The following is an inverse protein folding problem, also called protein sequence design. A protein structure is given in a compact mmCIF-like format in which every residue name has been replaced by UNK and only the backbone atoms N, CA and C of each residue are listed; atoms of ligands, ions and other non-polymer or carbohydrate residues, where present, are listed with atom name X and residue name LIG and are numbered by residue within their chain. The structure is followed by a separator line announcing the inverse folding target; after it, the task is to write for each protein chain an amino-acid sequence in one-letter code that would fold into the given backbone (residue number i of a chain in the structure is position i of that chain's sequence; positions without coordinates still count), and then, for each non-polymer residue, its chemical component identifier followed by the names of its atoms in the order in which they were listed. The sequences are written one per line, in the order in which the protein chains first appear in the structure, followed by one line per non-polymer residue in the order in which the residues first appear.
data_IF_115537197828
#
_entry.id   IF_115537197828
#
_cell.length_a   1.000
_cell.length_b   1.000
_cell.length_c   1.000
_cell.angle_alpha   90.00
_cell.angle_beta   90.00
_cell.angle_gamma   90.00
#
_symmetry.space_group_name_H-M   'P 1'
#
loop_
_entity.id
_entity.type
_entity.pdbx_description
1 polymer ?
#
# COMPACT_ATOMS: atom_id res chain seq x y z
N UNK A 1 -76.65 9.30 57.92
CA UNK A 1 -75.28 8.69 57.45
C UNK A 1 -74.12 9.37 56.62
N UNK A 2 -73.04 9.79 57.03
CA UNK A 2 -72.48 10.67 55.97
C UNK A 2 -71.10 10.03 55.39
N UNK A 3 -71.34 10.32 54.00
CA UNK A 3 -70.76 9.64 52.58
C UNK A 3 -69.20 10.19 53.18
N UNK A 4 -68.51 9.23 52.78
CA UNK A 4 -66.51 9.10 53.03
C UNK A 4 -65.83 9.95 52.05
N UNK A 5 -65.75 10.94 51.71
CA UNK A 5 -65.35 11.80 50.57
C UNK A 5 -63.80 10.54 50.33
N UNK A 6 -63.80 9.82 49.42
CA UNK A 6 -62.03 9.16 49.06
C UNK A 6 -61.58 10.50 47.99
N UNK A 7 -60.58 10.71 48.50
CA UNK A 7 -59.33 11.88 47.97
C UNK A 7 -58.89 11.88 46.76
N UNK A 8 -58.23 12.58 46.32
CA UNK A 8 -57.74 12.08 44.55
C UNK A 8 -56.40 11.39 44.95
N UNK A 9 -56.11 10.99 44.13
CA UNK A 9 -54.79 10.27 43.74
C UNK A 9 -53.36 10.90 43.13
N UNK A 10 -52.66 11.75 43.70
CA UNK A 10 -52.05 12.60 43.01
C UNK A 10 -50.60 11.56 42.71
N UNK A 11 -50.19 11.52 41.46
CA UNK A 11 -49.15 10.65 41.47
C UNK A 11 -47.94 11.55 41.59
N UNK A 12 -47.31 10.44 43.07
CA UNK A 12 -46.24 10.78 43.68
C UNK A 12 -44.86 10.92 42.65
N UNK A 13 -43.91 12.10 43.06
CA UNK A 13 -43.08 12.41 42.31
C UNK A 13 -41.98 11.38 43.10
N UNK A 14 -41.39 10.54 42.28
CA UNK A 14 -40.15 9.41 42.64
C UNK A 14 -39.10 10.41 43.86
N UNK A 15 -39.22 11.14 43.62
CA UNK A 15 -37.48 12.69 44.50
C UNK A 15 -38.50 12.75 45.71
N UNK A 16 -39.67 13.18 45.92
CA UNK A 16 -40.57 12.64 47.11
C UNK A 16 -40.67 12.01 48.09
N UNK A 17 -40.81 10.61 47.49
CA UNK A 17 -40.31 9.54 48.07
C UNK A 17 -39.58 8.64 48.11
N UNK A 18 -38.15 9.17 47.64
CA UNK A 18 -36.77 8.98 48.59
C UNK A 18 -36.45 9.70 49.55
N UNK A 19 -37.31 10.95 49.48
CA UNK A 19 -36.81 12.02 50.49
C UNK A 19 -37.24 11.53 51.97
N UNK A 20 -38.83 11.18 51.40
CA UNK A 20 -39.65 10.68 52.69
C UNK A 20 -39.29 9.43 53.37
N UNK A 21 -38.96 8.35 52.88
CA UNK A 21 -38.45 6.97 53.29
C UNK A 21 -36.97 6.69 53.46
N UNK A 22 -36.26 7.96 53.15
CA UNK A 22 -34.89 8.17 53.85
C UNK A 22 -35.05 9.38 54.51
N UNK A 23 -36.13 10.41 55.22
CA UNK A 23 -35.94 11.07 55.91
C UNK A 23 -36.08 10.07 57.68
N UNK A 24 -34.94 10.85 58.72
CA UNK A 24 -34.62 10.24 59.99
C UNK A 24 -33.95 8.81 59.97
N UNK A 25 -33.27 8.64 59.12
CA UNK A 25 -32.25 7.58 59.04
C UNK A 25 -30.67 8.07 59.44
N UNK A 26 -30.36 7.91 60.57
CA UNK A 26 -29.15 8.18 61.72
C UNK A 26 -28.15 8.45 60.14
N UNK A 27 -27.10 8.80 60.68
CA UNK A 27 -25.69 8.38 59.53
C UNK A 27 -26.00 7.72 58.25
N UNK A 28 -26.64 8.73 57.76
CA UNK A 28 -26.66 8.77 56.13
C UNK A 28 -25.62 8.71 55.29
N UNK A 29 -24.94 9.77 55.55
CA UNK A 29 -23.12 9.95 54.94
C UNK A 29 -22.20 9.45 55.59
N UNK A 30 -22.45 8.36 56.41
CA UNK A 30 -21.45 7.83 57.38
C UNK A 30 -21.08 7.00 57.02
N UNK A 31 -22.35 5.58 56.79
CA UNK A 31 -22.14 4.22 57.17
C UNK A 31 -22.78 3.89 55.76
N UNK A 32 -21.72 2.56 55.13
CA UNK A 32 -21.71 2.27 53.80
C UNK A 32 -22.93 1.44 53.71
N UNK A 33 -23.31 0.43 54.60
CA UNK A 33 -24.38 -0.07 54.80
C UNK A 33 -25.73 0.60 54.82
N UNK A 34 -26.06 2.01 54.79
CA UNK A 34 -27.13 3.23 55.11
C UNK A 34 -26.89 3.87 53.73
N UNK A 35 -25.63 3.84 53.40
CA UNK A 35 -25.92 4.56 52.04
C UNK A 35 -26.27 3.18 50.34
N UNK A 36 -26.27 2.02 51.39
CA UNK A 36 -26.59 0.43 50.06
C UNK A 36 -28.08 0.60 50.29
N UNK A 37 -28.49 0.59 51.50
CA UNK A 37 -29.90 0.93 51.73
C UNK A 37 -30.65 2.05 50.74
N UNK A 38 -30.10 3.29 51.12
CA UNK A 38 -30.74 4.69 50.34
C UNK A 38 -30.68 4.31 48.77
N UNK A 39 -29.49 3.41 48.44
CA UNK A 39 -29.37 3.14 46.62
C UNK A 39 -30.61 2.28 46.40
N UNK A 40 -30.78 1.52 47.36
CA UNK A 40 -32.34 0.15 47.13
C UNK A 40 -33.29 0.98 46.62
N UNK A 41 -33.76 2.21 47.84
CA UNK A 41 -34.82 2.65 47.82
C UNK A 41 -34.76 3.94 46.52
N UNK A 42 -33.83 4.17 46.38
CA UNK A 42 -34.14 5.48 45.26
C UNK A 42 -33.79 4.28 43.62
N UNK A 43 -33.63 3.22 43.93
CA UNK A 43 -33.92 2.49 42.29
C UNK A 43 -35.32 1.86 42.22
N UNK A 44 -35.49 1.85 43.94
CA UNK A 44 -37.20 1.27 43.72
C UNK A 44 -38.25 2.67 43.29
N UNK A 45 -37.70 3.26 43.81
CA UNK A 45 -38.99 5.11 43.75
C UNK A 45 -38.79 5.02 42.13
N UNK A 46 -37.70 4.68 41.52
CA UNK A 46 -37.43 4.92 40.26
C UNK A 46 -37.82 4.41 39.38
N UNK A 47 -38.25 2.80 39.76
CA UNK A 47 -38.97 2.25 39.05
C UNK A 47 -40.50 1.60 38.65
N UNK A 48 -40.96 2.80 39.70
CA UNK A 48 -42.48 3.00 40.50
C UNK A 48 -42.86 3.96 38.89
N UNK A 49 -43.94 3.60 38.09
CA UNK A 49 -44.11 4.77 36.94
C UNK A 49 -43.87 4.49 35.38
N UNK A 50 -42.83 3.76 35.38
CA UNK A 50 -42.00 3.68 34.42
C UNK A 50 -42.85 2.24 33.23
N UNK A 51 -43.42 2.64 32.26
CA UNK A 51 -44.35 1.06 32.00
C UNK A 51 -43.46 0.09 30.87
N UNK A 52 -43.32 -1.12 30.67
CA UNK A 52 -42.55 -1.99 29.91
C UNK A 52 -41.99 -1.59 28.78
N UNK A 53 -42.98 -1.21 27.81
CA UNK A 53 -42.11 -0.11 26.74
C UNK A 53 -41.19 0.79 26.50
N UNK A 54 -41.16 1.74 28.45
CA UNK A 54 -40.62 2.62 27.82
C UNK A 54 -38.78 2.58 28.39
N UNK A 55 -38.85 1.30 29.16
CA UNK A 55 -38.03 0.50 29.59
C UNK A 55 -37.41 -0.08 27.99
N UNK A 56 -37.71 -0.95 27.53
CA UNK A 56 -37.18 -1.67 26.43
C UNK A 56 -37.01 -0.68 25.21
N UNK A 57 -37.49 0.23 25.12
CA UNK A 57 -36.91 1.38 24.17
C UNK A 57 -35.74 2.39 24.57
N UNK A 58 -35.25 2.85 26.16
CA UNK A 58 -34.11 2.62 26.56
C UNK A 58 -33.29 2.31 26.22
N UNK A 59 -33.31 0.28 27.14
CA UNK A 59 -32.18 -0.57 26.44
C UNK A 59 -32.13 -1.10 25.21
N UNK A 60 -32.80 -0.70 24.18
CA UNK A 60 -32.64 -0.54 22.62
C UNK A 60 -31.48 0.48 22.54
N UNK A 61 -32.05 1.57 22.83
CA UNK A 61 -30.88 3.05 22.46
C UNK A 61 -29.93 2.77 22.92
N UNK A 62 -29.18 1.95 24.25
CA UNK A 62 -28.07 1.95 24.78
C UNK A 62 -27.59 0.63 24.60
N UNK A 63 -28.10 -0.35 24.04
CA UNK A 63 -27.67 -1.13 23.09
C UNK A 63 -26.64 -0.68 21.69
N UNK A 64 -27.95 0.00 21.16
CA UNK A 64 -27.22 0.62 19.54
C UNK A 64 -26.26 1.70 19.72
N UNK A 65 -26.01 2.73 20.79
CA UNK A 65 -25.08 3.21 21.32
C UNK A 65 -23.76 2.43 21.65
N UNK A 66 -24.14 1.65 22.00
CA UNK A 66 -23.22 0.17 22.55
C UNK A 66 -22.34 -0.48 21.64
N UNK A 67 -22.70 -0.85 20.63
CA UNK A 67 -22.42 -1.25 19.57
C UNK A 67 -21.97 -0.55 18.02
N UNK A 68 -22.31 0.68 18.35
CA UNK A 68 -21.88 1.92 17.25
C UNK A 68 -20.29 2.00 18.20
N UNK A 69 -19.98 2.47 19.47
CA UNK A 69 -19.31 3.05 20.55
C UNK A 69 -18.01 1.44 19.89
N UNK A 70 -18.43 0.52 20.11
CA UNK A 70 -17.39 -0.93 19.69
C UNK A 70 -17.18 -1.00 18.37
N UNK A 71 -18.16 -0.74 17.39
CA UNK A 71 -17.84 -1.06 16.08
C UNK A 71 -16.41 0.60 15.71
N UNK A 72 -16.42 1.67 16.49
CA UNK A 72 -16.06 2.51 16.28
C UNK A 72 -14.34 2.74 16.85
N UNK A 73 -14.81 1.81 17.74
CA UNK A 73 -13.18 0.68 18.73
C UNK A 73 -12.69 0.19 17.39
N UNK A 74 -13.24 -0.88 16.97
CA UNK A 74 -12.89 -1.15 16.38
C UNK A 74 -12.17 -0.96 15.16
N UNK A 75 -13.01 -0.25 14.82
CA UNK A 75 -12.35 0.58 13.37
C UNK A 75 -10.57 1.54 13.99
N UNK A 76 -10.92 2.09 14.93
CA UNK A 76 -9.85 2.73 15.67
C UNK A 76 -8.37 2.10 15.43
N UNK A 77 -8.39 1.17 16.50
CA UNK A 77 -7.64 -0.34 16.64
C UNK A 77 -7.21 -0.46 15.09
N UNK A 78 -7.70 -1.59 13.94
CA UNK A 78 -7.61 -1.68 12.90
C UNK A 78 -6.44 -0.68 12.25
N UNK A 79 -7.01 0.46 12.26
CA UNK A 79 -6.40 2.37 11.86
C UNK A 79 -5.14 1.97 12.53
N UNK A 80 -4.80 1.81 13.42
CA UNK A 80 -3.72 2.05 14.77
C UNK A 80 -2.85 1.28 13.75
N UNK A 81 -3.23 0.05 13.96
CA UNK A 81 -2.30 -1.48 12.97
C UNK A 81 -1.83 -1.17 11.73
N UNK A 82 -2.47 -0.39 10.84
CA UNK A 82 -2.13 -0.26 9.94
C UNK A 82 -1.29 1.09 9.43
N UNK A 83 -1.24 1.71 10.03
CA UNK A 83 -0.13 3.12 10.68
C UNK A 83 1.23 2.69 9.80
N UNK A 84 1.45 3.59 8.35
CA UNK A 84 2.58 3.23 7.70
C UNK A 84 3.57 3.90 8.44
N UNK A 85 5.05 3.01 8.35
CA UNK A 85 6.33 3.69 9.23
C UNK A 85 6.47 4.91 8.34
N UNK A 86 7.40 5.92 9.37
CA UNK A 86 7.57 7.52 9.18
C UNK A 86 8.92 6.99 7.53
N UNK A 87 8.85 7.82 6.37
CA UNK A 87 9.67 7.52 4.91
C UNK A 87 11.03 8.47 5.44
N UNK A 88 11.81 7.59 5.83
CA UNK A 88 12.72 8.34 6.00
C UNK A 88 13.89 8.96 4.37
N UNK A 89 14.71 10.01 4.57
CA UNK A 89 15.17 10.40 3.42
C UNK A 89 16.47 10.36 3.46
N UNK A 90 17.26 9.82 2.07
CA UNK A 90 18.33 9.46 1.82
C UNK A 90 19.40 11.36 2.52
N UNK A 91 20.97 11.26 2.85
CA UNK A 91 21.48 12.40 3.22
C UNK A 91 21.83 13.26 1.84
N UNK A 92 21.28 14.24 1.80
CA UNK A 92 21.66 15.18 0.66
C UNK A 92 21.16 15.02 -0.49
N UNK A 93 19.75 14.37 -0.80
CA UNK A 93 18.38 14.85 -1.03
C UNK A 93 17.37 15.09 -0.77
N UNK A 94 16.63 16.24 -2.10
CA UNK A 94 15.56 17.23 -1.64
C UNK A 94 14.64 16.62 -1.05
N UNK A 95 14.09 16.16 0.52
CA UNK A 95 12.76 15.90 0.76
C UNK A 95 11.30 16.03 -0.47
N UNK A 96 11.32 16.66 -0.99
CA UNK A 96 10.25 17.45 -2.30
C UNK A 96 10.48 16.66 -3.15
N UNK A 97 11.89 16.16 -3.47
CA UNK A 97 12.10 15.49 -4.59
C UNK A 97 11.24 13.77 -4.79
N UNK A 98 11.11 13.15 -3.58
CA UNK A 98 10.11 12.19 -3.42
C UNK A 98 8.89 11.94 -3.08
N UNK A 99 8.04 11.09 -3.86
CA UNK A 99 6.79 11.07 -3.52
C UNK A 99 6.45 10.88 -2.17
N UNK A 100 5.48 11.10 -1.41
CA UNK A 100 4.63 11.08 -0.18
C UNK A 100 4.28 9.33 -0.10
N UNK A 101 4.57 8.62 0.57
CA UNK A 101 3.88 7.65 0.89
C UNK A 101 2.51 7.29 1.21
N UNK A 102 2.03 8.90 2.13
CA UNK A 102 0.63 8.80 2.55
C UNK A 102 -0.28 9.57 1.43
N UNK A 103 0.15 10.31 0.63
CA UNK A 103 -0.41 10.62 0.02
C UNK A 103 -0.66 9.88 -1.33
N UNK A 104 0.11 8.80 -1.83
CA UNK A 104 0.05 8.00 -2.73
C UNK A 104 -1.12 6.78 -2.15
N UNK A 105 -1.44 6.53 -1.02
CA UNK A 105 -2.77 5.87 -0.25
C UNK A 105 -3.94 6.77 0.18
N UNK A 106 -3.93 8.29 -0.31
CA UNK A 106 -4.91 9.37 0.06
C UNK A 106 -5.29 9.08 1.25
N UNK A 107 -4.03 9.11 2.61
CA UNK A 107 -4.34 9.79 4.01
C UNK A 107 -3.26 10.52 4.36
N UNK A 108 -2.74 11.68 3.56
CA UNK A 108 -1.82 12.76 3.65
C UNK A 108 -3.21 14.24 3.67
N UNK A 109 -2.95 14.29 5.51
CA UNK A 109 -3.43 15.64 5.54
C UNK A 109 -2.69 17.12 5.11
N UNK A 110 -1.44 16.81 4.94
CA UNK A 110 -0.85 17.87 5.02
C UNK A 110 -0.78 18.60 3.65
N UNK A 111 -1.28 18.06 2.25
CA UNK A 111 -1.52 18.66 1.26
C UNK A 111 -0.32 19.32 0.40
N UNK A 112 -0.23 20.31 0.09
CA UNK A 112 0.61 21.59 -0.60
C UNK A 112 2.23 21.81 0.19
N UNK A 113 1.65 21.28 1.76
CA UNK A 113 2.44 21.60 2.83
C UNK A 113 3.50 20.88 3.25
N UNK A 114 3.01 19.63 2.84
CA UNK A 114 4.04 18.49 2.72
C UNK A 114 5.27 18.78 2.62
N UNK A 115 5.97 17.75 3.18
CA UNK A 115 7.67 17.53 3.26
C UNK A 115 7.85 17.02 1.28
N UNK A 116 7.39 15.96 1.09
CA UNK A 116 6.95 15.10 0.13
C UNK A 116 6.30 15.48 -0.94
N UNK A 117 6.83 14.89 -1.84
CA UNK A 117 5.82 15.49 -3.31
C UNK A 117 4.16 15.30 -3.10
N UNK A 118 3.26 15.70 -3.79
CA UNK A 118 1.89 15.10 -3.93
C UNK A 118 1.97 14.90 -5.72
N UNK A 119 3.32 15.01 -6.26
CA UNK A 119 2.42 14.62 -7.93
C UNK A 119 2.95 13.35 -8.11
N UNK A 120 2.64 12.88 -8.71
CA UNK A 120 2.62 11.23 -8.99
C UNK A 120 3.46 10.86 -9.56
N UNK A 121 3.80 11.98 -11.03
CA UNK A 121 4.96 11.71 -11.85
C UNK A 121 6.51 11.54 -11.28
N UNK A 122 6.64 12.02 -10.18
CA UNK A 122 7.72 11.84 -9.35
C UNK A 122 8.36 10.42 -8.97
N UNK A 123 6.97 9.68 -8.67
CA UNK A 123 7.45 8.06 -8.47
C UNK A 123 8.30 7.28 -9.85
N UNK A 124 7.78 7.67 -11.14
CA UNK A 124 8.24 7.32 -12.41
C UNK A 124 9.57 7.80 -12.62
N UNK A 125 10.00 8.72 -11.85
CA UNK A 125 11.68 9.37 -12.36
C UNK A 125 12.67 8.45 -11.32
N UNK A 126 11.59 7.75 -10.03
CA UNK A 126 12.94 7.05 -9.14
C UNK A 126 13.14 5.62 -9.95
N UNK A 127 12.21 5.24 -10.77
CA UNK A 127 12.58 3.81 -11.22
C UNK A 127 13.49 3.61 -12.35
N UNK A 128 14.45 2.89 -12.08
CA UNK A 128 15.84 2.55 -12.62
C UNK A 128 15.92 2.04 -14.03
N UNK A 129 16.11 2.68 -15.11
CA UNK A 129 16.05 1.71 -16.66
C UNK A 129 16.53 0.40 -16.53
N UNK A 130 15.70 -0.35 -17.16
CA UNK A 130 16.37 -1.83 -17.30
C UNK A 130 17.28 -1.79 -17.84
N UNK A 131 18.45 -2.81 -17.55
CA UNK A 131 19.54 -2.75 -18.28
C UNK A 131 19.80 -3.94 -19.13
N UNK A 132 18.68 -4.74 -19.08
CA UNK A 132 19.15 -6.00 -19.77
C UNK A 132 18.09 -5.66 -21.42
N UNK A 133 16.80 -4.77 -21.08
CA UNK A 133 16.27 -4.11 -22.36
C UNK A 133 17.02 -3.04 -22.67
N UNK A 134 17.28 -3.51 -24.67
CA UNK A 134 17.35 -2.38 -25.03
C UNK A 134 16.72 -1.13 -25.59
N UNK A 135 16.11 -0.10 -24.71
CA UNK A 135 15.23 0.41 -25.40
C UNK A 135 15.16 0.99 -26.90
N UNK A 136 15.65 0.65 -27.27
CA UNK A 136 15.86 0.83 -29.10
C UNK A 136 15.10 -0.32 -29.70
N UNK A 137 14.66 -1.26 -28.94
CA UNK A 137 14.25 -2.55 -29.62
C UNK A 137 12.90 -2.39 -29.24
N UNK A 138 12.38 -1.77 -28.24
CA UNK A 138 10.61 -1.78 -27.85
C UNK A 138 10.47 -1.05 -29.31
N UNK A 139 10.55 0.25 -29.59
CA UNK A 139 10.26 0.74 -31.02
C UNK A 139 9.95 -0.06 -31.89
N UNK A 140 10.75 -1.21 -32.35
CA UNK A 140 10.99 -2.17 -32.98
C UNK A 140 10.24 -2.95 -33.48
N UNK A 141 9.59 -2.92 -32.39
CA UNK A 141 8.16 -4.03 -32.03
C UNK A 141 7.11 -3.63 -31.61
N UNK A 142 6.57 -2.76 -31.58
CA UNK A 142 5.67 -1.86 -30.90
C UNK A 142 5.10 -1.09 -32.27
N UNK A 143 5.84 -0.58 -33.31
CA UNK A 143 5.64 -0.68 -35.21
C UNK A 143 5.27 -1.92 -35.90
N UNK A 144 4.90 -2.91 -35.06
CA UNK A 144 4.08 -3.84 -35.68
C UNK A 144 3.54 -5.06 -34.87
N UNK A 145 2.23 -4.70 -35.40
CA UNK A 145 0.78 -5.24 -34.59
C UNK A 145 1.43 -7.16 -34.63
N UNK A 146 1.20 -7.58 -34.02
CA UNK A 146 1.22 -9.44 -34.09
C UNK A 146 0.07 -9.93 -34.87
N UNK A 147 -0.59 -8.82 -35.48
CA UNK A 147 -1.77 -8.81 -36.50
C UNK A 147 -0.97 -8.72 -38.14
N UNK A 148 -0.32 -7.59 -38.50
CA UNK A 148 0.35 -7.17 -39.63
C UNK A 148 1.61 -8.63 -39.71
N UNK A 149 2.15 -8.91 -38.24
CA UNK A 149 3.11 -10.28 -39.28
C UNK A 149 2.70 -11.16 -39.70
N UNK A 150 1.29 -11.59 -39.54
CA UNK A 150 0.90 -13.20 -40.02
C UNK A 150 0.02 -12.12 -41.29
N UNK A 151 -0.37 -11.29 -41.67
CA UNK A 151 -0.77 -10.55 -43.04
C UNK A 151 0.43 -9.99 -43.91
N UNK A 152 1.28 -10.02 -43.57
CA UNK A 152 2.52 -9.77 -44.33
C UNK A 152 2.84 -10.92 -45.32
N UNK A 153 2.12 -11.59 -46.28
CA UNK A 153 2.45 -12.49 -47.01
C UNK A 153 2.73 -11.37 -48.35
N UNK A 154 3.75 -11.81 -48.72
CA UNK A 154 4.30 -11.33 -50.05
C UNK A 154 3.16 -11.13 -51.66
N UNK A 155 2.20 -11.73 -50.91
CA UNK A 155 1.14 -12.14 -51.94
C UNK A 155 -0.10 -10.58 -52.08
N UNK A 156 -0.23 -10.10 -50.55
CA UNK A 156 -0.62 -8.91 -50.40
C UNK A 156 0.21 -7.51 -50.56
N UNK A 157 1.04 -7.26 -51.34
CA UNK A 157 1.77 -6.25 -51.44
C UNK A 157 2.07 -5.86 -52.91
N UNK A 158 1.38 -4.87 -52.35
CA UNK A 158 1.41 -3.76 -53.41
C UNK A 158 2.49 -3.02 -53.95
N UNK A 159 2.63 -2.33 -55.60
CA UNK A 159 3.70 -1.89 -56.19
C UNK A 159 4.26 -1.39 -55.45
N UNK A 160 3.82 -0.03 -55.08
CA UNK A 160 4.79 1.06 -53.98
C UNK A 160 5.14 0.49 -52.43
N UNK A 161 4.84 -0.63 -51.92
CA UNK A 161 5.38 -1.36 -51.36
C UNK A 161 6.39 -2.29 -50.84
N UNK A 162 6.04 -2.69 -52.63
CA UNK A 162 7.25 -3.15 -52.94
C UNK A 162 8.58 -2.12 -53.46
N UNK A 163 8.27 -1.43 -54.21
CA UNK A 163 9.27 0.20 -54.19
C UNK A 163 9.84 0.42 -52.89
N UNK A 164 9.25 0.66 -52.17
CA UNK A 164 9.65 1.09 -50.56
C UNK A 164 10.68 0.16 -49.91
N UNK A 165 10.55 -1.65 -50.41
CA UNK A 165 11.40 -2.51 -50.27
C UNK A 165 12.76 -2.77 -50.91
N UNK A 166 12.56 -3.05 -51.56
CA UNK A 166 14.01 -2.63 -52.96
C UNK A 166 14.38 -1.24 -52.33
N UNK A 167 13.99 0.20 -52.68
CA UNK A 167 14.92 1.09 -51.88
C UNK A 167 15.20 0.86 -50.41
N UNK A 168 14.64 0.55 -49.49
CA UNK A 168 14.99 0.39 -48.26
C UNK A 168 16.69 -1.21 -48.48
N UNK A 169 16.52 -1.58 -49.36
CA UNK A 169 17.68 -2.45 -49.92
C UNK A 169 18.55 -2.39 -50.34
N UNK A 170 18.81 -0.98 -51.00
CA UNK A 170 19.71 -0.35 -52.01
C UNK A 170 20.43 0.29 -51.25
N UNK A 171 20.34 0.76 -49.94
CA UNK A 171 21.51 0.97 -48.94
C UNK A 171 21.64 -0.27 -48.20
N UNK A 172 22.79 -0.41 -47.75
CA UNK A 172 23.85 -1.51 -46.78
C UNK A 172 23.27 -1.01 -45.46
N UNK A 173 21.85 -1.48 -45.01
CA UNK A 173 21.61 -1.07 -43.93
C UNK A 173 22.74 -1.06 -42.72
N UNK A 174 22.86 -0.44 -42.12
CA UNK A 174 23.79 -0.60 -40.96
C UNK A 174 23.47 -1.15 -39.43
N UNK A 175 24.11 -2.52 -40.12
CA UNK A 175 23.42 -3.51 -39.07
C UNK A 175 23.94 -3.44 -37.53
N UNK A 176 22.66 -3.22 -36.45
CA UNK A 176 23.05 -3.30 -35.20
C UNK A 176 24.27 -4.95 -34.77
N UNK A 177 25.40 -4.01 -34.44
CA UNK A 177 26.16 -5.53 -34.42
C UNK A 177 26.37 -5.85 -32.80
N UNK A 178 26.46 -7.48 -32.55
CA UNK A 178 26.01 -7.83 -30.85
C UNK A 178 27.08 -7.65 -29.96
N UNK A 179 27.85 -6.43 -30.25
CA UNK A 179 28.86 -6.47 -29.58
C UNK A 179 28.07 -4.87 -28.50
N UNK A 180 28.65 -4.76 -26.84
CA UNK A 180 28.04 -3.95 -25.97
C UNK A 180 28.67 -2.97 -26.37
N UNK A 181 27.96 -1.64 -26.41
CA UNK A 181 28.96 -0.45 -26.49
C UNK A 181 29.50 0.29 -25.33
N UNK A 182 30.90 0.55 -25.94
CA UNK A 182 31.81 0.78 -24.48
C UNK A 182 31.10 2.25 -23.73
N UNK A 183 30.75 2.94 -24.40
CA UNK A 183 30.47 3.94 -23.62
C UNK A 183 29.08 3.75 -22.25
N UNK A 184 28.70 2.59 -23.28
CA UNK A 184 27.21 1.91 -21.92
C UNK A 184 27.82 1.32 -21.10
N UNK A 185 28.96 0.58 -20.91
CA UNK A 185 29.80 -0.24 -19.78
C UNK A 185 30.31 1.15 -19.17
N UNK A 186 30.65 2.11 -19.66
CA UNK A 186 31.51 2.97 -18.62
C UNK A 186 30.16 4.17 -17.94
N UNK A 187 29.18 3.86 -18.43
CA UNK A 187 27.96 5.04 -17.95
C UNK A 187 27.20 3.71 -17.13
N UNK A 188 27.26 2.62 -16.97
CA UNK A 188 26.75 1.50 -16.04
C UNK A 188 27.68 1.65 -14.98
N UNK A 189 28.73 1.77 -14.85
CA UNK A 189 30.47 1.72 -14.07
C UNK A 189 30.06 2.98 -13.57
N UNK A 190 30.12 4.47 -14.27
CA UNK A 190 29.74 5.55 -13.61
C UNK A 190 28.45 6.03 -13.11
N UNK A 191 27.27 5.12 -13.14
CA UNK A 191 26.09 5.02 -12.57
C UNK A 191 24.79 6.27 -12.82
N UNK A 192 25.60 6.84 -14.32
CA UNK A 192 24.85 7.28 -14.98
C UNK A 192 23.89 7.19 -15.83
N UNK A 193 24.20 6.08 -16.43
CA UNK A 193 23.13 5.22 -17.31
C UNK A 193 21.74 5.15 -16.45
N UNK A 194 20.26 6.17 -17.55
CA UNK A 194 19.35 5.99 -16.60
C UNK A 194 18.25 6.73 -18.40
N UNK A 195 17.62 7.40 -17.62
CA UNK A 195 16.39 8.16 -18.42
C UNK A 195 16.94 9.22 -19.32
N UNK A 196 17.80 10.03 -18.82
CA UNK A 196 18.41 11.09 -19.51
C UNK A 196 19.77 10.63 -20.20
N UNK A 197 20.18 9.90 -20.31
CA UNK A 197 21.74 8.94 -20.54
C UNK A 197 21.35 8.49 -22.09
N UNK A 198 22.31 9.60 -23.56
CA UNK A 198 22.53 9.77 -24.22
C UNK A 198 23.92 9.26 -24.76
N UNK A 199 24.04 8.28 -25.44
CA UNK A 199 25.03 7.80 -26.44
C UNK A 199 26.01 8.52 -27.24
N UNK A 200 26.97 8.63 -26.71
CA UNK A 200 27.70 9.45 -27.56
C UNK A 200 28.06 9.13 -28.95
N UNK A 201 28.20 8.10 -29.37
CA UNK A 201 28.41 7.39 -30.72
C UNK A 201 26.92 7.18 -31.32
N UNK A 202 26.62 8.28 -31.48
CA UNK A 202 25.57 8.27 -32.82
C UNK A 202 24.23 8.16 -31.57
N UNK A 203 23.83 8.24 -30.29
CA UNK A 203 22.48 8.02 -29.46
C UNK A 203 21.92 7.02 -29.68
N UNK A 204 21.18 7.37 -30.42
CA UNK A 204 19.64 6.40 -30.67
C UNK A 204 20.37 5.37 -31.66
N UNK A 205 21.03 5.80 -32.80
CA UNK A 205 21.60 5.34 -33.63
C UNK A 205 22.98 4.69 -33.66
N UNK A 206 23.43 4.18 -32.62
CA UNK A 206 24.32 3.39 -32.43
C UNK A 206 24.67 2.00 -32.34
N UNK A 207 25.66 1.83 -33.50
CA UNK A 207 25.58 0.69 -33.99
C UNK A 207 25.94 -0.60 -32.89
N UNK A 208 26.52 -0.16 -31.85
CA UNK A 208 26.43 -1.50 -30.43
C UNK A 208 25.09 -1.25 -29.64
N UNK A 209 25.16 -2.46 -28.95
CA UNK A 209 23.75 -2.74 -27.98
C UNK A 209 24.13 -1.97 -27.17
N UNK A 210 22.92 -1.16 -26.47
CA UNK A 210 23.03 -0.65 -24.64
C UNK A 210 21.78 -1.55 -23.87
N UNK A 211 22.16 -2.89 -24.41
CA UNK A 211 22.05 -4.04 -22.79
C UNK A 211 22.74 -4.66 -22.92
N UNK A 212 23.35 -5.34 -21.48
CA UNK A 212 23.45 -6.68 -21.09
C UNK A 212 23.22 -8.01 -21.75
N UNK A 213 24.40 -8.46 -22.35
CA UNK A 213 24.63 -9.56 -22.86
C UNK A 213 24.28 -11.18 -21.72
N UNK A 214 23.06 -10.83 -21.50
CA UNK A 214 22.76 -12.04 -20.42
C UNK A 214 23.56 -13.85 -20.38
N UNK A 215 24.42 -13.64 -21.87
CA UNK A 215 24.63 -15.36 -22.23
C UNK A 215 26.25 -14.78 -21.65
N UNK A 216 26.60 -13.69 -21.38
CA UNK A 216 28.27 -13.98 -20.59
C UNK A 216 28.07 -13.87 -19.34
N UNK A 217 27.16 -13.52 -18.29
CA UNK A 217 26.88 -13.75 -17.24
C UNK A 217 26.37 -15.47 -16.57
N UNK A 218 25.59 -15.57 -17.31
CA UNK A 218 25.52 -17.06 -17.60
C UNK A 218 26.28 -18.07 -17.68
N UNK A 219 27.46 -17.75 -18.64
CA UNK A 219 28.49 -18.46 -19.20
C UNK A 219 29.73 -18.79 -18.04
N UNK A 220 29.85 -17.85 -17.29
CA UNK A 220 30.53 -17.59 -16.17
C UNK A 220 30.45 -18.09 -15.16
N UNK A 221 28.92 -17.73 -14.54
CA UNK A 221 28.48 -17.88 -13.44
C UNK A 221 28.19 -20.07 -13.53
N UNK A 222 27.93 -20.57 -14.92
CA UNK A 222 28.11 -21.93 -15.09
C UNK A 222 29.40 -22.46 -14.93
N UNK A 223 30.03 -21.97 -15.61
CA UNK A 223 32.08 -22.35 -15.03
C UNK A 223 32.13 -22.24 -13.71
N UNK A 224 31.74 -21.00 -12.99
CA UNK A 224 32.18 -20.86 -11.52
C UNK A 224 31.37 -22.37 -10.82
N UNK A 225 30.27 -22.55 -10.99
CA UNK A 225 29.60 -23.52 -10.47
C UNK A 225 30.12 -24.36 -10.71
N UNK A 226 30.92 -25.31 -12.35
CA UNK A 226 31.26 -26.38 -12.55
C UNK A 226 32.85 -26.46 -12.05
N UNK A 227 33.52 -25.41 -11.81
CA UNK A 227 35.07 -25.50 -11.01
C UNK A 227 34.69 -25.68 -9.92
N UNK A 228 33.81 -24.95 -8.63
CA UNK A 228 33.46 -25.39 -7.53
C UNK A 228 32.80 -27.11 -7.03
N UNK A 229 32.22 -27.64 -8.37
CA UNK A 229 31.15 -29.09 -8.12
C UNK A 229 32.68 -29.87 -8.19
N UNK A 230 33.60 -29.54 -8.96
CA UNK A 230 34.70 -30.56 -9.33
C UNK A 230 35.80 -30.41 -8.16
N UNK A 231 36.07 -29.11 -7.93
CA UNK A 231 37.12 -28.94 -6.39
C UNK A 231 36.37 -30.14 -5.45
N UNK A 232 35.07 -29.38 -5.02
CA UNK A 232 34.48 -30.19 -4.57
C UNK A 232 34.32 -31.72 -4.22
N UNK A 233 34.25 -32.61 -5.67
CA UNK A 233 33.99 -33.90 -5.87
C UNK A 233 35.67 -34.29 -5.36
N UNK A 234 36.74 -33.82 -6.23
CA UNK A 234 38.27 -33.61 -5.49
C UNK A 234 38.75 -34.10 -4.11
N UNK A 235 37.98 -32.97 -3.44
CA UNK A 235 38.44 -32.78 -2.25
C UNK A 235 37.55 -34.20 -1.60
N UNK A 236 36.47 -34.45 -1.91
CA UNK A 236 36.01 -35.28 -0.77
C UNK A 236 35.97 -36.89 -1.32
N UNK A 237 36.48 -37.27 -2.58
CA UNK A 237 37.49 -38.52 -3.03
C UNK A 237 38.83 -38.42 -2.12
N UNK A 238 39.75 -37.46 -2.08
CA UNK A 238 40.55 -37.59 -1.14
C UNK A 238 40.34 -37.66 0.11
N UNK A 239 39.18 -37.17 0.60
CA UNK A 239 38.75 -37.27 2.09
C UNK A 239 39.05 -39.35 2.17
N UNK A 240 38.06 -39.27 1.33
CA UNK A 240 37.47 -40.73 1.35
C UNK A 240 38.68 -41.76 1.22
N UNK A 241 39.77 -41.57 0.83
CA UNK A 241 40.99 -42.54 0.26
C UNK A 241 42.17 -42.41 1.83
N UNK A 242 41.69 -41.10 2.84
CA UNK A 242 42.66 -41.18 3.75
C UNK A 242 42.16 -41.75 5.27
N UNK A 243 41.04 -42.22 5.31
CA UNK A 243 40.05 -43.46 6.58
C UNK A 243 39.69 -44.41 5.63
#
# INVERSE_FOLDING_TARGET
MPQKKTAPSVKKNPQKIVEDKTFGLKNKNKSSKIQAHIRQIESQAANIGKNKITKEKEMQKKEQTEKKIAEESRKMELSELFKQPPQKVPFGVDPKSILCQYFKQGFCDKGKKCKFSHNLDVEKRSEKKDIYTDSRLIHLNENKSLIDKKNDTIDLWDDEKLQSVVLSKHGNPKTTTNIVCKFFLEAIEKGIYGWFWVCPNDGDNCKYKHRFIILIFFLRLKYIIAFHLDLFSKISKKIKKKT
#
